data_IF_239279331659
#
_entry.id   IF_239279331659
#
_cell.length_a   1.000
_cell.length_b   1.000
_cell.length_c   1.000
_cell.angle_alpha   90.00
_cell.angle_beta   90.00
_cell.angle_gamma   90.00
#
_symmetry.space_group_name_H-M   'P 1'
#
loop_
_entity.id
_entity.type
_entity.pdbx_description
1 polymer ?
#
# COMPACT_ATOMS: atom_id res chain seq x y z
N UNK A 1 -0.59 -15.81 -4.75
CA UNK A 1 -0.20 -14.56 -3.67
C UNK A 1 -0.08 -14.43 -2.19
N UNK A 2 -1.17 -14.81 -2.10
CA UNK A 2 -1.78 -14.97 -0.79
C UNK A 2 -1.09 -15.65 0.28
N UNK A 3 -0.64 -17.16 -0.48
CA UNK A 3 0.00 -18.00 0.28
C UNK A 3 1.55 -17.24 0.57
N UNK A 4 2.24 -16.70 -0.25
CA UNK A 4 3.07 -15.55 -0.28
C UNK A 4 3.73 -15.34 1.08
N UNK A 5 2.24 -14.95 2.40
CA UNK A 5 2.73 -13.90 3.00
C UNK A 5 2.71 -14.48 4.40
N UNK A 6 3.13 -15.93 4.36
CA UNK A 6 2.80 -16.83 5.73
C UNK A 6 1.52 -16.77 6.59
N UNK A 7 0.06 -16.41 5.82
CA UNK A 7 -1.11 -16.31 6.65
C UNK A 7 -1.43 -18.00 6.00
N UNK A 8 -2.06 -18.79 7.00
CA UNK A 8 -3.11 -19.91 7.13
C UNK A 8 -3.97 -20.01 6.14
N UNK A 9 -4.06 -18.67 4.58
CA UNK A 9 -5.41 -18.55 4.13
C UNK A 9 -6.12 -19.74 3.20
N UNK A 10 -5.00 -21.02 3.28
CA UNK A 10 -5.37 -22.00 2.60
C UNK A 10 -6.39 -22.96 3.82
N UNK A 11 -5.53 -23.28 5.18
CA UNK A 11 -6.79 -23.86 5.50
C UNK A 11 -7.90 -22.58 5.79
N UNK A 12 -7.66 -21.55 6.35
CA UNK A 12 -9.19 -20.91 6.36
C UNK A 12 -10.22 -21.14 5.10
N UNK A 13 -9.55 -21.03 3.84
CA UNK A 13 -10.43 -21.04 2.56
C UNK A 13 -11.39 -22.61 2.57
N UNK A 14 -10.17 -23.78 2.94
CA UNK A 14 -10.78 -24.91 2.93
C UNK A 14 -12.00 -25.14 3.87
N UNK A 15 -11.71 -24.56 4.90
CA UNK A 15 -12.84 -24.63 6.60
C UNK A 15 -13.86 -23.85 6.09
N UNK A 16 -13.86 -23.09 5.61
CA UNK A 16 -15.17 -22.08 4.40
C UNK A 16 -15.78 -22.63 3.79
N UNK A 17 -14.77 -23.54 2.76
CA UNK A 17 -15.59 -24.11 2.01
C UNK A 17 -16.04 -25.35 2.45
N UNK A 18 -16.08 -25.98 3.24
CA UNK A 18 -16.58 -27.49 4.48
C UNK A 18 -17.74 -27.16 5.10
N UNK A 19 -17.76 -25.50 5.03
CA UNK A 19 -18.93 -25.33 5.83
C UNK A 19 -19.86 -24.16 4.57
N UNK A 20 -19.91 -24.58 3.50
CA UNK A 20 -20.37 -24.29 2.15
C UNK A 20 -19.91 -22.52 1.93
N UNK A 21 -19.46 -22.08 1.98
CA UNK A 21 -18.92 -20.83 1.31
C UNK A 21 -18.62 -21.23 -0.17
N UNK A 22 -19.17 -20.96 -1.10
CA UNK A 22 -18.20 -20.68 -2.15
C UNK A 22 -17.28 -19.40 -2.94
N UNK A 23 -16.49 -20.15 -3.02
CA UNK A 23 -15.04 -19.28 -3.86
C UNK A 23 -14.93 -19.30 -5.03
N UNK A 24 -15.14 -17.50 -5.54
CA UNK A 24 -14.89 -17.49 -7.10
C UNK A 24 -13.64 -16.75 -7.26
N UNK A 25 -12.58 -17.47 -8.15
CA UNK A 25 -11.14 -16.59 -8.52
C UNK A 25 -11.41 -16.18 -9.77
N UNK A 26 -11.02 -14.40 -9.39
CA UNK A 26 -10.94 -13.25 -11.11
C UNK A 26 -9.61 -13.38 -11.28
N UNK A 27 -8.98 -13.75 -11.76
CA UNK A 27 -7.55 -14.21 -11.71
C UNK A 27 -7.15 -13.61 -13.55
N UNK A 28 -6.37 -13.04 -14.24
CA UNK A 28 -6.00 -13.64 -15.36
C UNK A 28 -5.25 -14.64 -15.47
N UNK A 29 -4.86 -15.41 -14.36
CA UNK A 29 -4.17 -16.75 -14.71
C UNK A 29 -4.72 -17.39 -13.78
N UNK A 30 -4.71 -18.61 -14.20
CA UNK A 30 -5.20 -20.03 -13.53
C UNK A 30 -4.33 -20.22 -12.46
N UNK A 31 -3.86 -19.83 -11.17
CA UNK A 31 -2.78 -20.08 -10.36
C UNK A 31 -3.31 -21.34 -9.53
N UNK A 32 -1.92 -21.89 -8.72
CA UNK A 32 -2.20 -22.90 -8.16
C UNK A 32 -3.35 -22.85 -6.61
N UNK A 33 -3.16 -21.51 -6.62
CA UNK A 33 -4.15 -21.15 -5.50
C UNK A 33 -5.63 -21.41 -6.01
N UNK A 34 -5.92 -20.77 -7.49
CA UNK A 34 -7.68 -21.38 -7.74
C UNK A 34 -7.51 -22.46 -8.51
N UNK A 35 -6.61 -23.47 -8.83
CA UNK A 35 -6.93 -24.51 -8.87
C UNK A 35 -7.20 -25.29 -7.54
N UNK A 36 -6.49 -24.45 -6.44
CA UNK A 36 -7.17 -26.12 -4.99
C UNK A 36 -7.84 -25.66 -4.33
N UNK A 37 -8.06 -24.19 -4.97
CA UNK A 37 -9.40 -23.46 -3.82
C UNK A 37 -10.50 -23.27 -4.13
N UNK A 38 -10.52 -22.29 -5.39
CA UNK A 38 -11.68 -22.15 -6.50
C UNK A 38 -12.74 -22.96 -6.54
N UNK A 39 -13.93 -22.97 -6.88
CA UNK A 39 -15.38 -23.65 -7.42
C UNK A 39 -15.51 -22.93 -8.71
N UNK A 40 -15.13 -22.11 -8.92
CA UNK A 40 -15.28 -21.28 -10.05
C UNK A 40 -13.77 -20.24 -10.29
N UNK A 41 -13.39 -20.33 -11.74
CA UNK A 41 -11.96 -19.35 -12.14
C UNK A 41 -12.66 -18.44 -13.09
N UNK A 42 -12.39 -17.21 -12.85
CA UNK A 42 -13.18 -16.19 -14.74
C UNK A 42 -11.86 -15.49 -14.72
N UNK A 43 -11.56 -15.82 -16.10
CA UNK A 43 -10.01 -15.02 -16.24
C UNK A 43 -10.81 -13.15 -16.84
N UNK A 44 -10.25 -12.92 -16.18
CA UNK A 44 -10.07 -10.88 -16.52
C UNK A 44 -8.65 -10.69 -17.44
N UNK A 45 -9.25 -9.80 -18.34
CA UNK A 45 -7.76 -9.02 -18.93
C UNK A 45 -7.49 -8.00 -18.14
N UNK A 46 -6.35 -7.90 -17.46
CA UNK A 46 -5.32 -7.30 -16.73
C UNK A 46 -5.41 -5.88 -16.66
N UNK A 47 -5.80 -5.23 -15.67
CA UNK A 47 -5.94 -4.29 -15.77
C UNK A 47 -7.03 -3.23 -15.85
N UNK A 48 -8.35 -4.03 -15.84
CA UNK A 48 -10.09 -3.86 -16.68
C UNK A 48 -10.73 -4.51 -14.58
N UNK A 49 -10.51 -4.48 -13.92
CA UNK A 49 -11.05 -4.66 -12.60
C UNK A 49 -12.01 -4.00 -12.25
N UNK A 50 -11.91 -2.44 -12.51
CA UNK A 50 -12.76 -1.37 -12.05
C UNK A 50 -13.82 -1.94 -13.33
N UNK A 51 -13.90 -1.59 -14.56
CA UNK A 51 -14.76 -1.86 -15.26
C UNK A 51 -16.13 -3.12 -15.32
N UNK A 52 -15.16 -4.39 -14.62
CA UNK A 52 -16.47 -5.64 -14.04
C UNK A 52 -16.86 -5.08 -12.90
N UNK A 53 -16.53 -4.54 -12.22
CA UNK A 53 -17.03 -3.99 -10.71
C UNK A 53 -18.24 -2.72 -10.88
N UNK A 54 -17.68 -1.76 -11.56
CA UNK A 54 -19.05 -1.13 -12.23
C UNK A 54 -19.96 -1.52 -12.78
N UNK A 55 -19.32 -2.58 -13.98
CA UNK A 55 -20.65 -3.08 -14.06
C UNK A 55 -21.63 -3.97 -13.49
N UNK A 56 -21.03 -4.62 -12.56
CA UNK A 56 -21.55 -5.49 -11.22
C UNK A 56 -22.82 -4.45 -10.87
N UNK A 57 -22.14 -3.21 -10.21
CA UNK A 57 -22.78 -1.70 -9.55
C UNK A 57 -23.91 -1.66 -10.39
N UNK A 58 -23.75 -2.03 -11.76
CA UNK A 58 -25.08 -1.50 -12.90
C UNK A 58 -26.26 -2.55 -12.52
N UNK A 59 -25.74 -3.40 -12.42
CA UNK A 59 -26.67 -4.67 -12.19
C UNK A 59 -27.52 -4.53 -10.96
N UNK A 60 -26.62 -4.54 -9.92
CA UNK A 60 -27.13 -4.45 -8.64
C UNK A 60 -28.31 -2.95 -8.50
N UNK A 61 -27.81 -1.88 -8.66
CA UNK A 61 -28.56 -0.55 -8.96
C UNK A 61 -29.99 -0.51 -9.93
N UNK A 62 -29.75 -1.42 -10.90
CA UNK A 62 -31.33 -1.55 -11.92
C UNK A 62 -31.96 -2.92 -11.76
N UNK A 63 -31.38 -3.69 -10.70
CA UNK A 63 -32.23 -4.90 -10.33
C UNK A 63 -32.69 -4.59 -8.57
N UNK A 64 -32.33 -3.62 -8.33
CA UNK A 64 -32.62 -2.96 -7.14
C UNK A 64 -32.30 -4.09 -5.79
N UNK A 65 -30.97 -4.56 -6.03
CA UNK A 65 -30.09 -5.68 -5.23
C UNK A 65 -29.25 -4.77 -4.25
N UNK A 66 -29.37 -3.45 -4.37
CA UNK A 66 -28.70 -2.50 -3.48
C UNK A 66 -29.08 -2.32 -1.50
N UNK A 67 -28.54 -2.42 -1.02
CA UNK A 67 -28.98 -2.37 0.28
C UNK A 67 -29.33 -0.69 0.35
N UNK A 68 -30.28 -0.36 0.38
CA UNK A 68 -30.87 0.95 0.54
C UNK A 68 -31.06 1.54 2.09
N UNK A 69 -30.99 0.41 2.85
CA UNK A 69 -30.97 1.28 4.29
C UNK A 69 -29.28 1.30 4.90
N UNK A 70 -28.52 0.32 4.76
CA UNK A 70 -27.14 0.94 4.62
C UNK A 70 -26.60 2.02 3.61
N UNK A 71 -27.24 1.89 2.89
CA UNK A 71 -26.56 2.90 2.07
C UNK A 71 -27.07 4.21 2.45
N UNK A 72 -27.99 4.62 2.87
CA UNK A 72 -28.63 5.81 3.59
C UNK A 72 -28.15 6.24 5.00
N UNK A 73 -27.70 5.32 5.46
CA UNK A 73 -27.45 5.73 6.66
C UNK A 73 -25.86 5.74 6.56
N UNK A 74 -25.27 5.63 5.99
CA UNK A 74 -23.88 4.92 5.94
C UNK A 74 -22.68 5.42 4.84
N UNK A 75 -23.88 5.49 3.81
CA UNK A 75 -22.73 6.28 2.54
C UNK A 75 -23.03 7.43 2.06
N UNK A 76 -22.34 8.19 1.29
CA UNK A 76 -22.09 9.89 1.01
C UNK A 76 -22.06 9.43 -0.52
N UNK A 77 -22.81 10.26 -1.31
CA UNK A 77 -22.59 10.27 -2.87
C UNK A 77 -22.87 9.31 -3.59
N UNK A 78 -23.66 8.55 -3.21
CA UNK A 78 -24.25 7.47 -3.74
C UNK A 78 -25.40 7.72 -4.71
N UNK A 79 -26.33 8.30 -4.83
CA UNK A 79 -26.98 9.58 -5.36
C UNK A 79 -27.45 10.94 -4.75
N UNK A 80 -28.18 11.50 -5.81
CA UNK A 80 -28.01 13.47 -5.87
C UNK A 80 -28.05 13.76 -4.51
N UNK A 81 -29.42 12.94 -3.81
CA UNK A 81 -30.02 13.51 -2.33
C UNK A 81 -29.21 13.30 -0.88
N UNK A 82 -27.73 12.70 -1.29
CA UNK A 82 -26.77 12.24 -0.26
C UNK A 82 -25.38 12.79 -0.53
N UNK A 83 -25.23 13.89 -1.55
CA UNK A 83 -24.39 14.44 -1.99
C UNK A 83 -23.62 15.13 -1.01
N UNK A 84 -22.07 15.28 -0.32
CA UNK A 84 -21.81 16.22 0.13
C UNK A 84 -21.70 17.44 0.44
N UNK A 85 -22.12 18.16 1.26
CA UNK A 85 -22.05 19.59 1.26
C UNK A 85 -21.07 20.23 0.76
N UNK A 86 -21.03 20.88 -0.58
CA UNK A 86 -20.41 21.46 -0.72
C UNK A 86 -19.69 21.33 -2.47
N UNK A 87 -20.40 19.78 -2.62
CA UNK A 87 -20.75 18.83 -3.95
C UNK A 87 -21.46 18.56 -4.34
N UNK A 88 -22.76 19.41 -4.42
CA UNK A 88 -24.34 19.32 -5.04
C UNK A 88 -24.13 19.22 -6.75
N UNK A 89 -23.23 19.80 -7.05
CA UNK A 89 -23.14 19.97 -8.45
C UNK A 89 -21.87 18.73 -9.14
N UNK A 90 -21.42 17.96 -8.42
CA UNK A 90 -20.86 16.61 -8.72
C UNK A 90 -21.59 15.53 -8.92
N UNK A 91 -21.21 14.81 -9.66
CA UNK A 91 -22.04 13.23 -10.17
C UNK A 91 -21.94 12.39 -9.09
N UNK A 92 -23.10 11.76 -9.42
CA UNK A 92 -23.38 11.33 -8.00
C UNK A 92 -22.71 9.37 -8.30
N UNK A 93 -22.53 8.79 -7.61
CA UNK A 93 -22.38 7.19 -7.97
C UNK A 93 -23.28 6.87 -8.82
N UNK A 94 -24.24 6.93 -8.78
CA UNK A 94 -25.54 5.96 -9.45
C UNK A 94 -25.59 6.89 -10.84
N UNK A 95 -25.76 7.80 -10.87
CA UNK A 95 -25.33 8.43 -11.72
C UNK A 95 -24.62 8.36 -12.70
N UNK A 96 -23.02 8.31 -12.45
CA UNK A 96 -21.69 7.72 -13.45
C UNK A 96 -21.63 5.98 -13.59
N UNK A 97 -22.49 5.35 -12.55
CA UNK A 97 -22.61 4.19 -13.20
C UNK A 97 -23.94 3.99 -14.45
N UNK A 98 -24.95 5.16 -13.83
CA UNK A 98 -26.09 4.88 -15.27
C UNK A 98 -25.88 5.48 -16.21
N UNK A 99 -24.61 6.65 -16.33
CA UNK A 99 -24.48 7.14 -17.80
C UNK A 99 -25.12 8.51 -17.75
N UNK A 100 -25.89 8.86 -16.83
CA UNK A 100 -26.78 9.71 -16.83
C UNK A 100 -26.04 11.09 -17.05
N UNK A 101 -25.17 11.57 -16.87
CA UNK A 101 -24.25 12.78 -17.10
C UNK A 101 -23.59 12.62 -18.45
N UNK A 102 -22.45 11.37 -18.04
CA UNK A 102 -21.48 11.08 -18.86
C UNK A 102 -21.89 10.42 -20.24
N UNK A 103 -23.36 10.02 -20.12
CA UNK A 103 -24.14 9.21 -21.26
C UNK A 103 -23.51 8.09 -21.43
N UNK A 104 -22.42 7.11 -20.99
CA UNK A 104 -22.29 6.13 -21.21
C UNK A 104 -22.42 5.22 -19.78
N UNK A 105 -23.33 4.18 -19.75
CA UNK A 105 -23.87 3.19 -18.81
C UNK A 105 -22.66 2.01 -18.47
N UNK A 106 -22.69 1.93 -17.71
CA UNK A 106 -21.68 0.71 -17.41
C UNK A 106 -22.06 -0.95 -17.27
N UNK A 107 -22.95 -1.10 -18.40
CA UNK A 107 -23.44 -2.31 -18.28
C UNK A 107 -22.58 -3.45 -18.62
N UNK A 108 -23.20 -4.81 -18.26
CA UNK A 108 -22.33 -6.02 -18.46
C UNK A 108 -21.71 -5.67 -20.16
N UNK A 109 -22.75 -5.34 -20.94
CA UNK A 109 -21.96 -5.60 -22.34
C UNK A 109 -20.52 -4.18 -22.49
N UNK A 110 -20.62 -3.44 -22.16
CA UNK A 110 -19.31 -2.63 -21.76
C UNK A 110 -18.67 -2.91 -21.49
N UNK A 111 -18.48 -3.91 -20.05
CA UNK A 111 -17.70 -3.87 -19.58
C UNK A 111 -16.85 -5.18 -19.70
N UNK A 112 -17.74 -6.33 -20.53
CA UNK A 112 -17.36 -7.70 -21.59
C UNK A 112 -16.40 -7.00 -22.61
N UNK A 113 -16.32 -5.69 -23.37
CA UNK A 113 -15.88 -5.52 -24.44
C UNK A 113 -14.52 -4.72 -23.99
N UNK A 114 -14.55 -4.35 -22.41
CA UNK A 114 -13.09 -3.78 -21.77
C UNK A 114 -12.41 -5.14 -20.59
N UNK A 115 -13.02 -6.25 -20.52
CA UNK A 115 -12.36 -6.73 -19.30
C UNK A 115 -12.60 -8.10 -19.93
N UNK A 116 -13.08 -8.65 -21.09
CA UNK A 116 -13.34 -9.86 -21.60
C UNK A 116 -13.90 -10.87 -21.35
N UNK A 117 -14.47 -10.30 -19.89
CA UNK A 117 -15.41 -11.70 -18.74
C UNK A 117 -16.98 -11.74 -19.64
N UNK A 118 -17.59 -12.55 -20.12
CA UNK A 118 -19.00 -12.83 -20.99
C UNK A 118 -19.98 -11.76 -19.86
N UNK A 119 -20.45 -11.41 -20.94
CA UNK A 119 -21.80 -10.07 -19.94
C UNK A 119 -22.54 -10.66 -18.68
N UNK A 120 -23.12 -12.13 -19.13
CA UNK A 120 -24.04 -13.10 -18.50
C UNK A 120 -23.10 -13.30 -17.42
N UNK A 121 -21.68 -13.76 -17.38
CA UNK A 121 -21.31 -14.11 -16.07
C UNK A 121 -21.01 -12.78 -15.13
N UNK A 122 -20.46 -11.53 -15.53
CA UNK A 122 -20.45 -10.60 -15.11
C UNK A 122 -22.12 -10.06 -14.39
N UNK A 123 -23.02 -10.34 -14.58
CA UNK A 123 -24.58 -10.20 -14.20
C UNK A 123 -24.88 -11.12 -13.41
N UNK A 124 -24.29 -12.69 -13.80
CA UNK A 124 -24.23 -13.92 -12.76
C UNK A 124 -24.07 -13.27 -11.24
N UNK A 125 -22.39 -12.84 -11.55
CA UNK A 125 -21.55 -12.69 -10.28
C UNK A 125 -22.07 -11.37 -9.15
N UNK A 126 -22.09 -11.06 -9.93
CA UNK A 126 -23.06 -9.42 -9.46
C UNK A 126 -24.15 -9.49 -8.91
N UNK A 127 -25.53 -10.53 -9.08
CA UNK A 127 -26.50 -11.47 -8.25
C UNK A 127 -26.34 -12.05 -6.79
N UNK A 128 -25.14 -12.82 -7.30
CA UNK A 128 -24.80 -13.71 -6.53
C UNK A 128 -23.87 -13.04 -5.31
N UNK A 129 -23.02 -12.31 -5.39
CA UNK A 129 -22.41 -11.51 -5.01
C UNK A 129 -23.71 -10.59 -4.07
N UNK A 130 -24.25 -10.03 -4.54
CA UNK A 130 -25.25 -9.44 -3.96
C UNK A 130 -26.54 -9.75 -2.87
N UNK A 131 -26.81 -10.91 -3.48
CA UNK A 131 -27.61 -11.99 -2.24
C UNK A 131 -27.31 -12.64 -1.61
N UNK A 132 -25.58 -13.01 -1.75
CA UNK A 132 -25.46 -13.84 -0.48
C UNK A 132 -25.53 -13.36 1.08
N UNK A 133 -26.15 -13.81 2.11
CA UNK A 133 -26.37 -13.85 3.16
C UNK A 133 -24.86 -13.01 3.74
N UNK A 134 -23.97 -13.27 3.60
CA UNK A 134 -22.32 -12.35 3.68
C UNK A 134 -21.32 -12.75 2.34
N UNK A 135 -20.65 -11.70 1.87
CA UNK A 135 -19.81 -11.98 0.80
C UNK A 135 -18.48 -11.18 1.16
N UNK A 136 -17.43 -11.74 1.22
CA UNK A 136 -16.36 -11.14 1.28
C UNK A 136 -15.47 -10.88 -0.23
N UNK A 137 -14.97 -9.48 -0.74
CA UNK A 137 -14.42 -8.90 -1.58
C UNK A 137 -12.83 -9.29 -1.43
N UNK A 138 -11.98 -9.96 -1.40
CA UNK A 138 -11.02 -10.21 -1.27
C UNK A 138 -9.70 -9.70 -2.76
N UNK A 139 -9.15 -8.88 -1.66
CA UNK A 139 -7.99 -7.92 -3.05
C UNK A 139 -7.12 -7.92 -2.48
N UNK A 140 -6.04 -8.71 -3.88
CA UNK A 140 -4.87 -8.62 -3.46
C UNK A 140 -4.28 -7.53 -4.05
N UNK A 141 -2.72 -7.58 -3.88
CA UNK A 141 -1.42 -6.31 -4.33
C UNK A 141 -1.95 -6.40 -5.65
N UNK A 142 -1.75 -7.18 -6.38
CA UNK A 142 -1.25 -7.08 -8.37
C UNK A 142 -2.17 -6.36 -8.69
N UNK A 143 -3.62 -5.93 -8.17
CA UNK A 143 -4.79 -5.04 -9.06
C UNK A 143 -4.30 -3.98 -8.86
N UNK A 144 -3.30 -3.32 -7.53
CA UNK A 144 -3.06 -1.98 -7.40
C UNK A 144 -2.14 -1.34 -7.80
N UNK A 145 -1.20 -2.66 -7.94
CA UNK A 145 0.29 -2.27 -8.33
C UNK A 145 0.44 -1.68 -9.78
N UNK A 146 -0.30 -0.56 -10.48
CA UNK A 146 -0.55 0.03 -11.63
C UNK A 146 -1.15 1.24 -11.68
N UNK A 147 -0.90 2.20 -12.42
CA UNK A 147 -1.54 3.08 -12.91
C UNK A 147 -2.70 3.43 -12.47
N UNK A 148 -3.65 4.01 -11.52
CA UNK A 148 -4.91 3.99 -11.44
C UNK A 148 -5.14 2.81 -10.62
N UNK A 149 -3.94 2.12 -9.60
CA UNK A 149 -4.76 0.95 -9.40
C UNK A 149 -5.58 1.17 -8.12
N UNK A 150 -5.40 2.15 -7.74
CA UNK A 150 -6.26 2.71 -6.11
C UNK A 150 -8.17 2.79 -6.44
N UNK A 151 -8.47 2.98 -8.08
CA UNK A 151 -9.86 2.83 -8.03
C UNK A 151 -9.84 1.50 -7.92
N UNK A 152 -9.62 0.82 -8.24
CA UNK A 152 -9.79 -0.90 -8.36
C UNK A 152 -10.57 -1.50 -6.50
N UNK A 153 -9.28 -0.27 -5.51
CA UNK A 153 -9.37 -0.74 -4.37
C UNK A 153 -11.01 0.11 -3.88
N UNK A 154 -11.11 1.54 -4.17
CA UNK A 154 -12.13 1.88 -4.28
C UNK A 154 -13.27 1.34 -4.56
N UNK A 155 -13.70 0.92 -5.68
CA UNK A 155 -14.62 0.14 -6.57
C UNK A 155 -14.74 -1.22 -5.77
N UNK A 156 -14.13 -1.92 -5.03
CA UNK A 156 -14.23 -3.23 -4.44
C UNK A 156 -15.03 -2.67 -2.76
N UNK A 157 -14.41 -1.76 -2.06
CA UNK A 157 -14.76 -1.24 -1.26
C UNK A 157 -16.70 -0.24 -1.57
N UNK A 158 -16.44 -0.05 -2.49
CA UNK A 158 -17.99 0.75 -3.11
C UNK A 158 -19.09 -0.28 -3.12
N UNK A 159 -18.99 -1.53 -3.71
CA UNK A 159 -19.66 -3.15 -4.34
C UNK A 159 -20.32 -3.07 -2.42
N UNK A 160 -18.98 -3.38 -2.11
CA UNK A 160 -19.46 -4.16 -0.32
C UNK A 160 -20.43 -2.90 0.24
N UNK A 161 -20.06 -1.64 0.17
CA UNK A 161 -20.94 -0.41 0.83
C UNK A 161 -22.14 -0.54 0.00
N UNK A 162 -22.46 -0.76 -0.91
CA UNK A 162 -23.74 -0.46 -1.56
C UNK A 162 -24.44 -1.92 -1.25
N UNK A 163 -24.04 -3.26 -1.14
CA UNK A 163 -24.57 -4.42 -0.56
C UNK A 163 -24.73 -4.72 0.79
N UNK A 164 -23.94 -3.66 1.21
CA UNK A 164 -24.50 -3.73 3.04
C UNK A 164 -23.60 -4.66 4.20
N UNK A 165 -22.25 -5.29 2.83
CA UNK A 165 -21.57 -6.24 3.46
C UNK A 165 -20.43 -5.40 4.53
N UNK A 166 -20.80 -4.75 5.06
CA UNK A 166 -19.49 -4.03 5.80
C UNK A 166 -20.20 -4.09 7.32
N UNK A 167 -19.31 -4.28 8.29
CA UNK A 167 -19.51 -4.22 9.74
C UNK A 167 -20.48 -5.39 10.05
N UNK A 168 -20.41 -6.37 9.21
CA UNK A 168 -21.23 -7.69 9.76
C UNK A 168 -20.33 -8.72 9.70
N UNK A 169 -20.51 -10.23 10.44
CA UNK A 169 -19.33 -11.10 10.35
C UNK A 169 -19.49 -11.83 9.02
N UNK A 170 -18.75 -12.25 8.28
CA UNK A 170 -18.45 -12.78 7.07
C UNK A 170 -18.93 -11.79 5.80
N UNK A 171 -19.18 -10.78 6.37
CA UNK A 171 -18.72 -9.52 5.61
C UNK A 171 -17.89 -8.92 5.43
N UNK A 172 -17.09 -8.15 4.21
CA UNK A 172 -15.74 -7.53 4.01
C UNK A 172 -15.47 -6.41 2.78
N UNK A 173 -15.33 -5.22 3.29
CA UNK A 173 -14.69 -4.45 1.92
C UNK A 173 -13.21 -4.57 2.30
N UNK A 174 -12.35 -5.01 1.54
CA UNK A 174 -10.86 -4.98 2.05
C UNK A 174 -10.22 -5.30 0.63
N UNK A 175 -9.00 -4.03 0.71
CA UNK A 175 -7.89 -4.49 0.28
C UNK A 175 -6.48 -4.93 -0.04
N UNK A 176 -6.64 -5.15 1.55
CA UNK A 176 -5.47 -6.10 2.10
C UNK A 176 -5.14 -6.24 3.46
N UNK A 177 -5.31 -7.41 3.69
CA UNK A 177 -5.22 -8.26 4.56
C UNK A 177 -3.89 -7.95 5.40
N UNK A 178 -3.54 -7.39 5.56
CA UNK A 178 -1.37 -7.55 5.94
C UNK A 178 -1.35 -6.64 6.24
N UNK A 179 -2.20 -5.53 7.13
CA UNK A 179 -1.92 -4.10 8.03
C UNK A 179 -3.10 -4.16 8.88
N UNK A 180 -3.66 -5.19 9.59
CA UNK A 180 -4.64 -5.04 10.22
C UNK A 180 -3.74 -4.16 11.57
N UNK A 181 -4.01 -3.04 11.83
CA UNK A 181 -4.01 -2.10 12.95
C UNK A 181 -2.47 -2.23 13.43
N UNK A 182 -1.84 -1.19 13.74
CA UNK A 182 -0.68 -1.13 14.48
C UNK A 182 -0.83 -1.83 16.36
N UNK A 183 -0.06 -2.92 16.58
CA UNK A 183 -0.57 -3.24 17.79
C UNK A 183 0.62 -2.77 18.96
N UNK A 184 0.53 -2.76 20.00
CA UNK A 184 0.68 -2.07 21.20
C UNK A 184 2.21 -2.00 21.08
N UNK A 185 2.85 -2.89 20.28
CA UNK A 185 4.45 -3.16 19.98
C UNK A 185 5.13 -1.99 19.57
N UNK A 186 4.55 -1.25 18.77
CA UNK A 186 5.05 0.33 17.89
C UNK A 186 5.93 1.32 18.98
N UNK A 187 5.44 0.63 19.68
CA UNK A 187 6.44 1.12 20.97
C UNK A 187 7.42 1.10 21.95
N UNK A 188 8.33 -0.07 21.40
CA UNK A 188 9.20 -0.76 22.13
C UNK A 188 10.23 0.38 22.17
N UNK A 189 10.69 0.81 21.14
CA UNK A 189 11.99 1.43 21.14
C UNK A 189 11.20 3.09 21.65
N UNK A 190 12.41 3.35 22.40
CA UNK A 190 12.51 5.50 22.42
C UNK A 190 12.46 6.15 21.21
N UNK A 191 11.07 6.40 20.92
CA UNK A 191 11.25 7.08 19.76
C UNK A 191 11.46 8.74 19.98
N UNK A 192 12.64 8.65 19.74
CA UNK A 192 12.81 10.17 19.79
C UNK A 192 12.11 11.15 19.07
N UNK A 193 12.00 12.87 19.56
CA UNK A 193 11.10 13.55 19.19
C UNK A 193 11.79 14.18 17.61
N UNK A 194 10.99 14.00 16.49
CA UNK A 194 11.40 14.63 15.40
C UNK A 194 11.45 15.94 14.97
N UNK A 195 12.53 16.62 15.13
CA UNK A 195 12.84 17.90 15.15
C UNK A 195 11.97 18.81 13.51
N UNK A 196 12.02 17.99 12.27
CA UNK A 196 11.79 17.89 11.31
C UNK A 196 10.45 17.57 10.71
N UNK A 197 9.52 18.31 10.23
CA UNK A 197 7.77 18.49 10.38
C UNK A 197 7.50 17.66 9.55
N UNK A 198 8.48 18.32 8.19
CA UNK A 198 8.10 18.34 7.10
C UNK A 198 8.24 17.02 6.43
N UNK A 199 7.44 16.18 5.94
CA UNK A 199 7.36 15.34 4.97
C UNK A 199 7.32 15.71 3.42
N UNK A 200 7.67 14.54 2.68
CA UNK A 200 7.26 14.73 1.14
C UNK A 200 7.01 13.24 1.05
N UNK A 201 6.07 13.47 -0.06
CA UNK A 201 5.33 11.98 -0.86
C UNK A 201 6.20 11.47 -1.63
N UNK A 202 6.63 10.26 -1.48
CA UNK A 202 7.87 9.25 -2.03
C UNK A 202 8.26 9.77 -3.15
N UNK A 203 6.41 9.86 -3.85
CA UNK A 203 6.66 10.47 -5.46
C UNK A 203 6.84 11.56 -5.97
N UNK A 204 7.14 12.55 -4.83
CA UNK A 204 7.48 13.87 -5.25
C UNK A 204 9.13 13.95 -4.97
N UNK A 205 9.69 13.04 -4.24
CA UNK A 205 11.05 13.66 -3.88
C UNK A 205 12.11 14.83 -5.12
N UNK A 206 11.77 14.16 -6.45
CA UNK A 206 12.34 14.99 -7.58
C UNK A 206 11.73 16.00 -8.11
N UNK A 207 10.45 16.22 -7.64
CA UNK A 207 9.73 17.32 -7.61
C UNK A 207 10.93 18.49 -6.58
N UNK A 208 10.77 17.79 -5.04
CA UNK A 208 11.37 18.77 -4.45
C UNK A 208 12.54 19.28 -4.42
N UNK A 209 13.80 18.41 -5.26
CA UNK A 209 14.79 18.63 -5.73
C UNK A 209 14.78 20.08 -6.75
N UNK A 210 14.01 19.84 -7.54
CA UNK A 210 13.62 20.60 -8.58
C UNK A 210 12.84 21.92 -8.24
N UNK A 211 11.41 21.81 -7.68
CA UNK A 211 10.73 23.43 -7.28
C UNK A 211 10.40 22.93 -6.20
N UNK A 212 11.39 22.40 -5.03
CA UNK A 212 10.75 22.73 -3.53
C UNK A 212 10.09 23.86 -3.21
N UNK A 213 9.96 25.00 -2.97
CA UNK A 213 9.64 26.02 -2.51
C UNK A 213 8.33 26.50 -3.25
N UNK A 214 8.37 25.59 -4.66
CA UNK A 214 6.55 25.98 -5.55
C UNK A 214 5.56 24.22 -4.37
N UNK A 215 6.06 23.59 -3.80
CA UNK A 215 5.42 22.66 -3.34
C UNK A 215 4.78 23.03 -1.86
N UNK A 216 3.66 23.18 -2.11
CA UNK A 216 2.74 22.83 -0.96
C UNK A 216 1.88 21.45 -0.55
N UNK A 217 1.19 21.96 0.72
CA UNK A 217 0.13 20.77 1.04
C UNK A 217 -1.13 20.81 0.14
N UNK A 218 -1.09 21.21 -0.86
CA UNK A 218 -2.24 20.96 -2.49
C UNK A 218 -1.44 19.99 -3.23
N UNK A 219 -0.15 19.84 -2.90
CA UNK A 219 0.86 18.60 -3.66
C UNK A 219 0.72 17.12 -2.90
N UNK A 220 0.63 17.75 -1.38
CA UNK A 220 0.39 16.45 -0.83
C UNK A 220 2.09 16.33 0.37
N UNK A 221 2.28 17.65 0.27
CA UNK A 221 2.25 18.01 1.62
C UNK A 221 2.42 18.06 2.85
N UNK A 222 2.81 17.03 4.14
CA UNK A 222 2.53 16.75 5.02
C UNK A 222 3.42 17.83 6.05
N UNK A 223 3.01 18.08 7.16
CA UNK A 223 3.41 18.95 9.17
C UNK A 223 3.99 20.18 8.05
N UNK A 224 4.00 20.53 7.56
CA UNK A 224 4.61 22.13 6.58
C UNK A 224 3.71 22.16 5.63
N UNK A 225 2.94 23.97 5.74
CA UNK A 225 2.42 24.08 3.89
C UNK A 225 3.32 24.52 2.77
N UNK A 226 4.77 24.79 3.26
CA UNK A 226 5.45 24.56 2.01
C UNK A 226 6.87 24.33 2.09
N UNK A 227 7.51 24.03 1.12
CA UNK A 227 8.91 23.52 1.66
C UNK A 227 10.07 24.88 1.66
N UNK A 228 10.65 25.12 2.63
CA UNK A 228 11.26 26.66 2.36
C UNK A 228 12.61 26.94 1.45
N UNK A 229 12.97 25.25 1.32
CA UNK A 229 13.95 24.92 0.29
C UNK A 229 13.91 23.79 -0.85
N UNK A 230 14.26 23.51 -1.98
CA UNK A 230 15.09 22.36 -2.82
C UNK A 230 15.79 21.74 -1.73
N UNK A 231 15.48 20.70 -2.30
CA UNK A 231 16.28 19.02 -1.53
C UNK A 231 17.66 19.39 -2.20
N UNK A 232 18.58 19.53 -1.35
CA UNK A 232 20.28 19.80 -1.73
C UNK A 232 20.95 18.45 -1.29
N UNK A 233 20.30 17.55 -0.42
CA UNK A 233 21.38 16.12 -0.65
C UNK A 233 20.01 14.95 -0.11
N UNK A 234 20.10 13.85 -0.55
CA UNK A 234 19.52 12.83 -0.49
C UNK A 234 20.45 11.65 -0.26
N UNK A 235 19.92 11.15 1.18
CA UNK A 235 20.30 9.73 1.40
C UNK A 235 19.10 8.18 1.21
N UNK A 236 19.46 7.67 0.40
CA UNK A 236 18.95 6.72 -0.43
C UNK A 236 19.14 5.24 0.53
N UNK A 237 18.45 4.68 1.68
CA UNK A 237 19.24 3.50 2.08
C UNK A 237 17.88 2.23 1.74
N UNK A 238 18.43 1.33 1.56
CA UNK A 238 18.13 -0.11 0.81
C UNK A 238 17.07 0.13 -0.15
N UNK A 239 17.68 1.62 -1.00
CA UNK A 239 16.41 1.51 -2.33
C UNK A 239 17.02 1.60 -3.55
N UNK A 240 16.58 1.00 -4.45
CA UNK A 240 16.77 1.38 -5.36
C UNK A 240 16.16 2.37 -6.46
N UNK A 241 15.99 3.79 -5.54
CA UNK A 241 14.68 4.43 -6.09
C UNK A 241 14.33 5.44 -7.36
N UNK A 242 16.02 5.29 -8.09
CA UNK A 242 16.31 5.96 -9.47
C UNK A 242 15.56 5.29 -10.55
N UNK A 243 15.59 3.70 -10.19
CA UNK A 243 15.06 2.73 -11.38
C UNK A 243 13.69 1.94 -11.14
N UNK A 244 13.52 1.60 -10.06
CA UNK A 244 12.66 1.01 -9.21
C UNK A 244 10.78 1.70 -9.37
N UNK A 245 11.73 2.95 -8.76
CA UNK A 245 10.22 3.56 -7.57
C UNK A 245 9.58 5.26 -8.86
N UNK A 246 10.13 5.35 -10.17
CA UNK A 246 10.01 6.32 -11.06
C UNK A 246 9.90 5.92 -12.08
N UNK A 247 8.61 6.06 -12.88
CA UNK A 247 8.42 6.13 -13.80
C UNK A 247 9.22 6.20 -14.96
N UNK A 248 9.76 7.89 -14.84
CA UNK A 248 10.36 8.27 -15.84
C UNK A 248 12.25 8.21 -15.36
N UNK A 249 12.47 7.12 -15.66
CA UNK A 249 13.58 6.76 -14.99
C UNK A 249 14.74 7.82 -15.69
N UNK A 250 14.72 8.33 -17.13
CA UNK A 250 15.63 9.00 -17.43
C UNK A 250 15.79 10.72 -16.99
N UNK A 251 14.50 11.01 -16.87
CA UNK A 251 14.59 12.61 -15.76
C UNK A 251 14.77 12.59 -14.69
N UNK A 252 14.71 11.09 -14.22
CA UNK A 252 15.33 11.36 -12.67
C UNK A 252 16.83 11.28 -12.99
N UNK A 253 17.19 10.20 -13.96
CA UNK A 253 19.29 10.31 -13.93
C UNK A 253 19.16 11.60 -14.18
N UNK A 254 18.46 12.77 -15.42
CA UNK A 254 19.14 14.03 -15.31
C UNK A 254 19.31 14.71 -14.06
N UNK A 255 18.36 14.90 -13.02
CA UNK A 255 18.21 15.66 -12.05
C UNK A 255 19.16 15.45 -11.14
N UNK A 256 19.58 14.01 -10.69
CA UNK A 256 20.56 13.49 -9.73
C UNK A 256 21.69 13.70 -9.97
N UNK A 257 22.17 13.99 -11.68
CA UNK A 257 23.33 14.11 -12.20
C UNK A 257 23.65 15.64 -12.51
N UNK A 258 22.55 16.25 -11.92
CA UNK A 258 22.78 18.00 -12.28
C UNK A 258 23.22 18.30 -10.91
N UNK A 259 24.28 18.79 -10.25
CA UNK A 259 25.21 18.94 -9.35
C UNK A 259 24.68 20.35 -8.85
N UNK A 260 24.11 21.20 -9.75
CA UNK A 260 23.46 22.44 -9.33
C UNK A 260 21.99 22.41 -8.95
N UNK A 261 21.17 21.44 -8.90
CA UNK A 261 20.15 20.90 -8.50
C UNK A 261 20.49 20.15 -7.06
N UNK A 262 20.90 19.17 -6.90
CA UNK A 262 21.46 18.03 -5.91
C UNK A 262 23.08 18.06 -5.87
N UNK A 263 22.94 18.37 -4.69
CA UNK A 263 24.40 19.00 -4.45
C UNK A 263 25.38 17.37 -3.61
N UNK A 264 24.44 16.55 -3.17
CA UNK A 264 24.97 15.43 -2.71
C UNK A 264 24.27 14.46 -2.56
N UNK A 265 24.29 12.99 -2.78
CA UNK A 265 23.60 11.98 -3.18
C UNK A 265 24.31 10.72 -2.62
N UNK A 266 23.77 9.83 -1.33
CA UNK A 266 24.54 8.78 -0.49
C UNK A 266 23.06 8.08 -0.73
N UNK A 267 23.57 6.77 -0.94
CA UNK A 267 23.28 5.72 -0.80
C UNK A 267 24.03 4.65 -0.12
N UNK A 268 23.12 4.11 0.73
CA UNK A 268 23.25 3.27 1.93
C UNK A 268 22.64 1.53 1.18
N UNK A 269 23.50 0.71 0.77
CA UNK A 269 23.05 -0.28 0.55
C UNK A 269 24.04 -1.65 0.66
N UNK A 270 23.28 -3.06 0.38
CA UNK A 270 24.12 -4.54 0.50
C UNK A 270 25.02 -4.41 -0.87
N UNK A 271 24.45 -3.57 -2.03
CA UNK A 271 24.38 -3.98 -3.32
C UNK A 271 24.51 -2.85 -3.98
N UNK A 272 26.01 -3.55 -5.22
CA UNK A 272 26.39 -2.12 -6.42
C UNK A 272 24.78 -1.85 -7.07
N UNK A 273 23.98 -1.41 -6.81
CA UNK A 273 22.48 -1.23 -7.23
C UNK A 273 22.98 -0.59 -8.47
N UNK A 274 22.01 -0.45 -9.32
CA UNK A 274 21.98 0.88 -10.48
C UNK A 274 21.81 2.17 -9.89
N UNK A 275 21.36 2.23 -8.81
CA UNK A 275 21.01 3.57 -8.38
C UNK A 275 22.49 4.40 -6.95
N UNK A 276 22.74 3.24 -6.87
CA UNK A 276 23.95 3.46 -5.92
C UNK A 276 25.37 4.28 -7.00
N UNK A 277 25.23 3.59 -8.51
CA UNK A 277 26.21 3.83 -9.16
C UNK A 277 26.13 5.58 -9.84
N UNK A 278 25.18 6.46 -8.88
CA UNK A 278 24.97 7.70 -9.36
C UNK A 278 25.24 8.14 -8.11
N UNK A 279 25.62 7.66 -6.56
CA UNK A 279 26.06 8.03 -5.84
C UNK A 279 27.23 8.97 -5.52
N UNK A 280 27.40 10.11 -4.94
CA UNK A 280 28.49 10.50 -4.60
C UNK A 280 29.47 9.25 -3.20
N UNK A 281 28.84 9.46 -2.33
CA UNK A 281 29.04 8.65 -1.30
C UNK A 281 28.27 6.77 -1.22
N UNK A 282 28.76 5.78 -1.54
CA UNK A 282 28.19 4.75 -1.44
C UNK A 282 28.70 3.98 0.40
N UNK A 283 27.63 3.54 0.93
CA UNK A 283 28.11 3.36 2.31
C UNK A 283 27.35 2.16 2.46
N UNK A 284 28.54 0.91 2.49
CA UNK A 284 28.31 -0.23 2.60
C UNK A 284 27.39 -0.82 3.75
N UNK A 285 26.11 -1.45 3.06
CA UNK A 285 25.32 -1.95 4.77
C UNK A 285 25.66 -3.51 4.48
N UNK A 286 25.22 -4.17 5.92
CA UNK A 286 25.62 -5.56 6.23
C UNK A 286 24.16 -5.93 5.58
N UNK A 287 24.31 -7.59 5.69
CA UNK A 287 23.35 -8.61 6.02
C UNK A 287 22.34 -8.74 6.83
N UNK A 288 21.21 -9.49 6.84
CA UNK A 288 20.48 -9.59 8.00
C UNK A 288 21.35 -10.61 8.98
N UNK A 289 22.34 -11.35 8.11
CA UNK A 289 23.25 -12.68 9.00
C UNK A 289 24.43 -12.00 9.49
N UNK A 290 25.03 -10.57 9.49
CA UNK A 290 25.76 -9.59 10.17
C UNK A 290 25.47 -8.62 11.06
N UNK A 291 24.40 -8.27 11.30
CA UNK A 291 23.62 -7.49 12.36
C UNK A 291 22.64 -7.87 13.36
N UNK A 292 22.76 -7.09 14.76
CA UNK A 292 21.32 -7.05 15.60
C UNK A 292 20.27 -6.35 14.71
N UNK A 293 19.08 -6.54 14.86
CA UNK A 293 17.74 -5.85 14.74
C UNK A 293 16.42 -6.42 15.38
N UNK A 294 15.65 -5.81 15.47
CA UNK A 294 14.25 -6.01 16.21
C UNK A 294 12.84 -6.01 15.07
N UNK A 295 12.67 -6.89 15.04
CA UNK A 295 11.39 -6.92 14.09
C UNK A 295 9.95 -7.27 15.08
N UNK A 296 9.12 -6.13 15.09
CA UNK A 296 7.78 -6.74 15.57
C UNK A 296 6.80 -7.19 14.21
N UNK A 297 6.65 -8.54 14.59
CA UNK A 297 5.28 -8.87 13.09
C UNK A 297 4.46 -8.80 14.02
N UNK A 298 3.66 -7.69 13.49
CA UNK A 298 2.01 -7.30 13.95
C UNK A 298 0.77 -8.77 13.82
N UNK A 299 1.27 -9.02 12.67
CA UNK A 299 -0.51 -9.27 12.10
C UNK A 299 -0.16 -10.49 11.94
N UNK A 300 0.59 -11.28 11.70
CA UNK A 300 0.70 -12.67 11.32
C UNK A 300 1.48 -13.61 12.55
N UNK A 301 0.23 -14.39 12.46
CA UNK A 301 0.47 -15.58 13.57
C UNK A 301 1.46 -16.51 12.79
N UNK A 302 2.59 -16.41 13.16
CA UNK A 302 3.78 -17.05 12.87
C UNK A 302 3.45 -18.95 13.41
N UNK A 303 3.03 -19.56 13.23
CA UNK A 303 2.64 -20.77 13.56
C UNK A 303 1.41 -20.99 14.43
N UNK A 304 1.17 -21.46 15.69
CA UNK A 304 0.39 -21.88 16.21
C UNK A 304 0.44 -20.63 17.66
N UNK A 305 1.28 -19.18 17.83
CA UNK A 305 0.62 -18.50 18.73
C UNK A 305 -0.82 -17.52 18.19
N UNK A 306 -1.05 -17.34 18.81
CA UNK A 306 -2.39 -16.52 18.76
C UNK A 306 -2.33 -15.00 19.61
N UNK A 307 -1.26 -14.36 18.14
CA UNK A 307 -0.76 -12.81 19.20
C UNK A 307 0.29 -12.42 18.18
N UNK A 308 0.87 -10.85 18.68
CA UNK A 308 2.12 -10.01 18.40
C UNK A 308 3.08 -10.85 18.53
N UNK A 309 4.01 -11.39 17.74
CA UNK A 309 5.37 -11.59 17.97
C UNK A 309 6.59 -10.65 17.90
N UNK A 310 7.44 -10.43 18.69
CA UNK A 310 8.35 -9.74 18.50
C UNK A 310 9.84 -10.55 18.76
N UNK A 311 10.56 -10.48 17.66
CA UNK A 311 12.04 -11.26 17.14
C UNK A 311 13.19 -10.26 16.93
N UNK A 312 14.32 -10.98 18.31
CA UNK A 312 15.23 -10.28 17.88
C UNK A 312 16.67 -11.00 17.39
N UNK A 313 16.86 -10.27 16.22
CA UNK A 313 17.73 -10.77 15.40
C UNK A 313 19.09 -10.63 16.14
N UNK A 314 19.99 -12.12 16.43
CA UNK A 314 21.02 -12.03 16.65
C UNK A 314 22.12 -12.45 15.29
N UNK A 315 23.29 -11.40 15.19
CA UNK A 315 24.42 -11.49 14.21
C UNK A 315 24.70 -13.06 14.06
N UNK A 316 24.99 -14.11 13.05
CA UNK A 316 25.59 -15.62 13.29
C UNK A 316 27.14 -14.77 12.55
N UNK A 317 26.98 -14.12 11.62
CA UNK A 317 28.37 -13.85 10.76
C UNK A 317 28.96 -12.22 11.30
N UNK A 318 30.25 -12.11 11.77
CA UNK A 318 30.91 -10.81 11.53
C UNK A 318 30.57 -9.93 10.14
N UNK A 319 30.54 -8.57 10.78
CA UNK A 319 30.25 -8.02 9.17
C UNK A 319 31.51 -7.86 8.24
N UNK A 320 31.01 -7.91 6.77
CA UNK A 320 32.53 -8.33 6.10
C UNK A 320 32.42 -6.98 5.84
N UNK A 321 34.28 -6.63 5.87
CA UNK A 321 35.09 -5.43 4.82
C UNK A 321 34.51 -4.16 5.98
N UNK A 322 34.13 -3.00 5.77
CA UNK A 322 33.64 -1.80 6.01
C UNK A 322 32.32 -1.56 6.39
N UNK A 323 31.69 -2.82 6.15
CA UNK A 323 30.03 -2.39 5.92
C UNK A 323 29.80 -2.72 7.42
N UNK A 324 28.54 -1.12 8.15
CA UNK A 324 27.74 -1.18 8.85
C UNK A 324 26.84 -0.64 8.87
N UNK A 325 25.93 -1.66 9.81
CA UNK A 325 24.28 -1.61 9.78
C UNK A 325 23.98 -0.50 9.92
N UNK A 326 22.71 0.01 9.07
CA UNK A 326 22.48 1.84 9.02
C UNK A 326 21.73 2.19 10.49
N UNK A 327 21.35 1.40 11.26
CA UNK A 327 21.50 1.65 12.64
C UNK A 327 22.74 2.27 13.38
N UNK A 328 23.70 1.43 13.16
CA UNK A 328 24.79 1.81 13.61
C UNK A 328 25.55 3.23 13.32
N UNK A 329 25.45 3.89 11.92
CA UNK A 329 25.71 4.66 10.47
C UNK A 329 25.02 6.02 11.98
N UNK A 330 23.60 5.96 12.18
CA UNK A 330 23.02 6.86 12.64
C UNK A 330 23.87 7.26 13.77
N UNK A 331 23.97 5.90 14.98
CA UNK A 331 23.93 6.68 16.28
C UNK A 331 25.72 7.50 16.51
N UNK A 332 26.76 6.52 15.31
CA UNK A 332 28.10 7.38 15.08
C UNK A 332 27.56 8.91 14.72
N UNK A 333 26.84 8.79 13.04
CA UNK A 333 26.71 10.31 13.14
C UNK A 333 26.00 11.45 13.52
N UNK A 334 24.97 10.74 14.59
CA UNK A 334 24.42 11.83 15.72
C UNK A 334 25.17 12.05 16.86
N UNK A 335 25.75 10.86 17.15
CA UNK A 335 27.32 11.35 18.29
C UNK A 335 28.12 12.11 17.69
N UNK A 336 29.05 12.38 16.68
CA UNK A 336 29.83 13.31 16.37
C UNK A 336 29.32 14.57 15.55
N UNK A 337 27.94 14.42 15.31
CA UNK A 337 26.78 16.35 15.03
C UNK A 337 26.77 16.62 16.48
N UNK A 338 26.81 15.98 17.36
CA UNK A 338 26.59 15.77 19.35
C UNK A 338 24.96 16.45 19.21
N UNK A 339 24.04 15.46 18.45
CA UNK A 339 22.89 15.34 18.42
C UNK A 339 22.50 15.67 19.94
N UNK A 340 21.69 15.93 20.85
CA UNK A 340 21.04 15.59 22.22
C UNK A 340 20.53 14.35 22.50
N UNK A 341 20.01 13.64 21.85
CA UNK A 341 19.89 12.36 21.86
C UNK A 341 20.74 11.46 22.17
N UNK A 342 21.76 11.54 21.20
CA UNK A 342 23.07 10.65 20.98
C UNK A 342 24.42 11.11 21.71
N UNK A 343 24.52 12.04 22.44
CA UNK A 343 25.74 12.64 23.67
C UNK A 343 24.87 12.85 25.38
N UNK A 344 25.84 12.83 26.28
CA UNK A 344 25.61 12.94 27.52
C UNK A 344 26.09 14.46 27.82
N UNK A 345 25.66 14.54 29.16
CA UNK A 345 25.95 16.22 29.07
C UNK A 345 27.18 16.76 29.11
N UNK A 346 28.00 15.56 28.79
CA UNK A 346 29.35 16.22 28.32
C UNK A 346 29.97 16.50 27.44
N UNK A 347 29.20 16.12 26.10
CA UNK A 347 29.02 16.36 24.92
C UNK A 347 29.69 14.96 24.15
N UNK A 348 30.19 13.58 25.54
CA UNK A 348 30.27 12.23 25.05
C UNK A 348 29.68 11.25 24.52
N UNK A 349 29.74 10.37 23.24
CA UNK A 349 28.86 9.24 22.79
C UNK A 349 27.90 8.69 23.85
N UNK A 350 27.15 8.67 23.92
CA UNK A 350 26.17 8.23 24.94
C UNK A 350 25.93 6.71 24.77
N UNK A 351 25.37 6.17 23.25
CA UNK A 351 25.48 4.87 22.80
C UNK A 351 26.64 4.40 22.53
N UNK A 352 26.99 2.89 22.69
CA UNK A 352 27.81 2.19 22.30
C UNK A 352 27.66 1.97 21.07
N UNK A 353 26.36 0.65 21.00
CA UNK A 353 26.55 0.23 19.55
C UNK A 353 24.87 0.23 19.32
N UNK A 354 24.23 -0.45 18.62
CA UNK A 354 22.51 -0.55 18.43
C UNK A 354 21.97 -1.45 19.41
N UNK A 355 22.39 -2.54 20.22
CA UNK A 355 22.19 -3.12 21.21
C UNK A 355 22.07 -2.27 22.47
N UNK A 356 23.03 -1.49 22.70
CA UNK A 356 23.13 -0.67 23.40
C UNK A 356 22.20 0.36 23.86
N UNK A 357 21.48 1.15 22.66
CA UNK A 357 20.64 2.14 21.90
C UNK A 357 18.63 1.31 22.79
N UNK A 358 18.98 -0.10 22.63
CA UNK A 358 17.40 -0.71 22.26
C UNK A 358 17.70 -1.01 24.08
#
# INVERSE_FOLDING_TARGET
SEMRDGTNSEYFLKEARKKGARVVCIDPRMTLSAVAHADEWIAIRPGTDVAMMSAMAYVMITEGLCDTDFIRRCCSGFDRDQMPTGREDQESYADYILGRRAGQPKTPEWAEAITTVPRDVIARIAREYATAEAAVLYQGYGMQRRAYGEQVVRAGCTLAAITGNVGIPGGWASGIALQAGGGPFWNIFPVLENPVQAQIPTFLWTEAILRGPELTDKEGLVGINRLPHGIKLVWAVASNCIVNQHANVNRTVEIVRDTSLLEYFIVQDQFMTPTARFADLVLPDTTYLERHDVMSMLDRPISEFDGPVDSVRIPVLPPTGECKPFQEVLIELGSRLKLPAFVNEQGERKYRDYPDFV
#
